data_IF_174398914219
#
_entry.id   IF_174398914219
#
_cell.length_a   1.000
_cell.length_b   1.000
_cell.length_c   1.000
_cell.angle_alpha   90.00
_cell.angle_beta   90.00
_cell.angle_gamma   90.00
#
_symmetry.space_group_name_H-M   'P 1'
#
loop_
_entity.id
_entity.type
_entity.pdbx_description
1 polymer ?
#
# COMPACT_ATOMS: atom_id res chain seq x y z
N UNK A 1 58.23 20.49 -37.64
CA UNK A 1 56.86 20.83 -37.39
C UNK A 1 56.34 19.74 -35.96
N UNK A 2 55.53 20.38 -35.28
CA UNK A 2 55.09 20.34 -34.08
C UNK A 2 53.88 20.54 -33.71
N UNK A 3 53.17 19.70 -33.68
CA UNK A 3 51.06 19.30 -33.68
C UNK A 3 51.13 19.03 -32.07
N UNK A 4 50.90 20.40 -30.65
CA UNK A 4 50.23 20.07 -29.49
C UNK A 4 49.02 19.50 -29.94
N UNK A 5 48.55 18.48 -29.17
CA UNK A 5 47.13 17.76 -29.06
C UNK A 5 46.38 18.35 -27.42
N UNK A 6 45.58 19.19 -27.99
CA UNK A 6 44.91 19.74 -26.88
C UNK A 6 43.46 18.84 -26.24
N UNK A 7 44.09 18.60 -25.29
CA UNK A 7 42.78 17.55 -24.44
C UNK A 7 41.83 18.63 -23.75
N UNK A 8 41.02 18.45 -24.32
CA UNK A 8 39.66 19.36 -23.62
C UNK A 8 39.00 18.48 -22.17
N UNK A 9 39.85 18.13 -21.36
CA UNK A 9 38.89 18.19 -20.29
C UNK A 9 37.51 18.99 -19.56
N UNK A 10 36.46 18.18 -19.92
CA UNK A 10 35.44 18.30 -19.58
C UNK A 10 35.16 18.72 -18.17
N UNK A 11 34.31 19.71 -17.88
CA UNK A 11 34.42 20.06 -16.43
C UNK A 11 33.02 19.43 -16.22
N UNK A 12 33.42 18.24 -14.58
CA UNK A 12 32.66 17.36 -13.84
C UNK A 12 31.24 18.52 -13.18
N UNK A 13 30.35 17.56 -13.00
CA UNK A 13 29.02 18.42 -13.20
C UNK A 13 29.15 18.69 -11.70
N UNK A 14 28.75 19.69 -11.05
CA UNK A 14 29.04 20.49 -9.76
C UNK A 14 27.69 19.87 -8.75
N UNK A 15 27.85 18.87 -7.93
CA UNK A 15 26.56 18.37 -7.00
C UNK A 15 25.66 19.66 -6.80
N UNK A 16 24.92 19.56 -7.04
CA UNK A 16 23.56 20.66 -6.12
C UNK A 16 23.11 20.42 -5.18
N UNK A 17 23.23 21.04 -4.48
CA UNK A 17 22.52 20.74 -2.94
C UNK A 17 21.42 20.20 -2.82
N UNK A 18 21.17 19.15 -2.34
CA UNK A 18 19.52 18.45 -2.40
C UNK A 18 18.74 19.33 -1.16
N UNK A 19 17.98 20.24 -1.23
CA UNK A 19 17.39 20.78 0.14
C UNK A 19 16.38 19.42 0.46
N UNK A 20 16.70 19.01 1.80
CA UNK A 20 15.58 17.54 2.34
C UNK A 20 14.17 18.52 2.43
N UNK A 21 13.29 17.62 2.01
CA UNK A 21 11.94 18.23 2.17
C UNK A 21 11.39 17.94 3.35
N UNK A 22 10.67 18.81 4.49
CA UNK A 22 10.55 18.35 5.50
C UNK A 22 9.53 17.52 5.51
N UNK A 23 10.15 16.53 6.48
CA UNK A 23 9.15 14.88 6.55
C UNK A 23 7.90 15.96 7.42
N UNK A 24 6.77 15.69 6.26
CA UNK A 24 5.25 16.45 7.50
C UNK A 24 5.39 15.52 8.23
N UNK A 25 4.84 15.30 9.75
CA UNK A 25 4.73 14.43 10.68
C UNK A 25 2.86 14.44 10.13
N UNK A 26 2.29 13.54 9.93
CA UNK A 26 0.91 12.85 9.82
C UNK A 26 1.07 12.33 11.11
N UNK A 27 0.06 12.79 11.97
CA UNK A 27 -0.16 12.63 13.34
C UNK A 27 -1.25 11.32 13.17
N UNK A 28 -0.70 9.99 13.48
CA UNK A 28 -1.23 8.34 13.38
C UNK A 28 -2.41 8.76 14.13
N UNK A 29 -3.47 8.46 13.38
CA UNK A 29 -5.06 8.60 13.71
C UNK A 29 -5.09 8.02 14.58
N UNK A 30 -5.65 7.63 15.78
CA UNK A 30 -5.92 6.92 17.11
C UNK A 30 -7.42 6.72 17.21
N UNK A 31 -6.98 5.46 16.09
CA UNK A 31 -8.17 4.79 15.79
C UNK A 31 -8.57 3.36 16.93
N UNK A 32 -8.54 3.12 17.87
CA UNK A 32 -8.90 1.81 18.83
C UNK A 32 -9.59 1.12 18.28
N UNK A 33 -8.93 0.28 17.18
CA UNK A 33 -9.80 -0.97 16.55
C UNK A 33 -10.16 -1.99 17.60
N UNK A 34 -11.27 -3.12 17.59
CA UNK A 34 -11.09 -3.97 19.04
C UNK A 34 -10.11 -5.21 18.75
N UNK A 35 -9.82 -5.93 19.71
CA UNK A 35 -8.87 -6.90 19.77
C UNK A 35 -8.97 -7.40 18.10
N UNK A 36 -8.13 -7.56 17.60
CA UNK A 36 -7.74 -8.64 16.62
C UNK A 36 -8.09 -9.82 17.05
N UNK A 37 -9.09 -10.98 16.41
CA UNK A 37 -8.92 -12.39 17.00
C UNK A 37 -7.89 -12.82 17.27
N UNK A 38 -7.64 -14.11 17.72
CA UNK A 38 -6.87 -15.10 17.09
C UNK A 38 -5.85 -15.51 16.06
N UNK A 39 -6.56 -15.27 14.98
CA UNK A 39 -6.37 -15.34 13.58
C UNK A 39 -5.48 -14.22 12.42
N UNK A 40 -4.87 -13.53 13.87
CA UNK A 40 -4.37 -12.03 13.04
C UNK A 40 -4.82 -11.42 11.75
N UNK A 41 -4.00 -10.39 11.16
CA UNK A 41 -4.22 -9.87 9.80
C UNK A 41 -4.67 -11.08 8.43
N UNK A 42 -6.19 -11.12 8.54
CA UNK A 42 -5.89 -11.81 7.25
C UNK A 42 -6.58 -11.15 6.12
N UNK A 43 -6.30 -11.68 4.87
CA UNK A 43 -6.40 -10.81 3.52
C UNK A 43 -8.31 -10.50 3.29
N UNK A 44 -8.99 -9.75 3.04
CA UNK A 44 -9.82 -9.36 2.98
C UNK A 44 -10.74 -10.24 1.77
N UNK A 45 -10.09 -11.16 0.47
CA UNK A 45 -11.28 -11.64 -0.13
C UNK A 45 -11.28 -13.28 0.89
N UNK A 46 -10.74 -13.21 2.12
CA UNK A 46 -11.15 -14.43 2.94
C UNK A 46 -12.64 -14.10 3.29
N UNK A 47 -12.90 -12.86 3.86
CA UNK A 47 -14.33 -12.36 3.89
C UNK A 47 -15.15 -12.37 3.27
N UNK A 48 -14.65 -11.73 1.49
CA UNK A 48 -15.87 -11.01 0.82
C UNK A 48 -15.77 -12.28 -0.08
N UNK A 49 -14.97 -13.07 -0.18
CA UNK A 49 -15.15 -14.29 -1.67
C UNK A 49 -16.51 -15.06 -1.03
N UNK A 50 -16.68 -15.14 -0.16
CA UNK A 50 -18.04 -16.27 0.34
C UNK A 50 -19.55 -15.41 0.20
N UNK A 51 -19.42 -14.11 0.55
CA UNK A 51 -20.44 -12.93 0.38
C UNK A 51 -20.67 -12.93 -1.41
N UNK A 52 -19.76 -12.55 -1.75
CA UNK A 52 -19.74 -12.73 -3.39
C UNK A 52 -20.25 -14.07 -4.35
N UNK A 53 -20.00 -15.42 -3.17
CA UNK A 53 -20.40 -16.67 -3.74
C UNK A 53 -22.22 -16.77 -3.44
N UNK A 54 -22.30 -16.42 -2.69
CA UNK A 54 -23.35 -16.10 -1.60
C UNK A 54 -24.46 -15.09 -2.55
N UNK A 55 -24.31 -13.84 -3.16
CA UNK A 55 -24.81 -12.99 -4.03
C UNK A 55 -24.96 -13.64 -5.19
N UNK A 56 -24.35 -14.66 -5.97
CA UNK A 56 -24.93 -15.13 -6.95
C UNK A 56 -25.75 -16.50 -6.82
N UNK A 57 -26.69 -16.84 -5.57
CA UNK A 57 -27.43 -18.26 -5.72
C UNK A 57 -28.47 -17.05 -5.75
N UNK A 58 -30.14 -18.18 -6.12
CA UNK A 58 -31.15 -17.98 -6.20
C UNK A 58 -31.94 -17.52 -4.61
N UNK A 59 -31.27 -18.41 -3.92
CA UNK A 59 -31.58 -18.45 -2.54
C UNK A 59 -30.65 -17.58 -1.58
N UNK A 60 -30.23 -16.05 -2.60
CA UNK A 60 -29.08 -15.79 -1.19
C UNK A 60 -29.96 -14.83 0.14
N UNK A 61 -30.64 -14.75 0.10
CA UNK A 61 -31.49 -14.24 1.10
C UNK A 61 -31.22 -14.38 2.52
N UNK A 62 -31.77 -15.94 2.16
CA UNK A 62 -31.52 -17.31 3.32
C UNK A 62 -30.44 -17.30 3.54
N UNK A 63 -29.75 -17.77 2.76
CA UNK A 63 -28.29 -18.07 3.06
C UNK A 63 -27.04 -16.55 3.46
N UNK A 64 -27.66 -15.41 3.49
CA UNK A 64 -27.02 -14.72 3.61
C UNK A 64 -27.80 -13.86 5.78
N UNK A 65 -28.86 -14.66 5.50
CA UNK A 65 -29.76 -14.35 6.99
C UNK A 65 -28.37 -15.71 7.88
N UNK A 66 -28.30 -16.98 7.14
CA UNK A 66 -28.10 -18.17 7.72
C UNK A 66 -26.27 -17.59 8.21
N UNK A 67 -25.59 -16.85 7.12
CA UNK A 67 -24.36 -16.77 7.57
C UNK A 67 -23.83 -16.07 8.35
N UNK A 68 -24.55 -15.43 8.39
CA UNK A 68 -24.96 -13.94 9.95
C UNK A 68 -25.40 -14.02 10.87
N UNK A 69 -26.30 -15.66 11.21
CA UNK A 69 -26.84 -15.47 12.39
C UNK A 69 -25.70 -16.02 13.66
N UNK A 70 -24.19 -16.23 13.79
CA UNK A 70 -23.51 -16.02 14.33
C UNK A 70 -23.18 -15.09 14.84
N UNK A 71 -23.14 -13.54 14.40
CA UNK A 71 -22.97 -12.22 14.83
C UNK A 71 -23.69 -11.36 15.31
#
# INVERSE_FOLDING_TARGET
MQQAIITRQSPAPIGMPVTRRPKVHVPQPAIKLPPRGTTGPVHISKLLNPVLEICRHPDRNRLLAEFFSEY
#
